data_IF_455354866622
#
_entry.id   IF_455354866622
#
_cell.length_a   1.000
_cell.length_b   1.000
_cell.length_c   1.000
_cell.angle_alpha   90.00
_cell.angle_beta   90.00
_cell.angle_gamma   90.00
#
_symmetry.space_group_name_H-M   'P 1'
#
loop_
_entity.id
_entity.type
_entity.pdbx_description
1 polymer ?
#
# COMPACT_ATOMS: atom_id res chain seq x y z
N UNK A 1 5.48 29.31 -14.98
CA UNK A 1 5.58 29.88 -13.37
C UNK A 1 6.36 29.38 -12.25
N UNK A 2 6.64 27.99 -12.35
CA UNK A 2 7.32 27.40 -10.95
C UNK A 2 8.65 27.52 -11.12
N UNK A 3 9.62 28.04 -12.58
CA UNK A 3 10.62 28.05 -12.79
C UNK A 3 11.00 29.21 -12.89
N UNK A 4 9.95 30.61 -12.92
CA UNK A 4 10.83 31.98 -13.44
C UNK A 4 10.87 32.38 -12.26
N UNK A 5 11.27 32.09 -11.01
CA UNK A 5 12.03 32.11 -10.07
C UNK A 5 13.52 31.67 -10.32
N UNK A 6 13.75 30.56 -10.51
CA UNK A 6 14.87 29.66 -10.17
C UNK A 6 15.62 30.84 -11.69
N UNK A 7 15.19 31.13 -12.81
CA UNK A 7 15.63 31.63 -13.84
C UNK A 7 16.18 32.71 -13.65
N UNK A 8 15.75 33.40 -12.45
CA UNK A 8 15.20 34.85 -11.97
C UNK A 8 16.44 35.01 -11.40
N UNK A 9 17.09 33.64 -10.47
CA UNK A 9 18.08 33.48 -9.89
C UNK A 9 19.40 33.76 -10.25
N UNK A 10 19.48 32.67 -11.51
CA UNK A 10 20.38 32.74 -12.08
C UNK A 10 20.49 33.99 -13.10
N UNK A 11 19.46 34.85 -13.16
CA UNK A 11 20.20 36.16 -13.74
C UNK A 11 20.56 37.16 -13.18
N UNK A 12 19.86 36.61 -11.53
CA UNK A 12 20.20 38.14 -10.53
C UNK A 12 22.25 37.63 -10.47
N UNK A 13 22.24 36.67 -10.52
CA UNK A 13 23.58 35.67 -10.16
C UNK A 13 24.85 36.60 -11.64
N UNK A 14 23.78 36.44 -12.65
CA UNK A 14 24.78 37.05 -13.49
C UNK A 14 25.10 38.65 -13.23
N UNK A 15 23.85 39.57 -13.11
CA UNK A 15 23.81 41.17 -12.75
C UNK A 15 25.13 41.10 -11.98
N UNK A 16 24.96 40.31 -11.21
CA UNK A 16 25.72 40.17 -9.52
C UNK A 16 27.64 40.08 -10.00
N UNK A 17 27.66 39.68 -11.47
CA UNK A 17 29.02 39.49 -11.28
C UNK A 17 29.07 37.62 -10.79
N UNK A 18 28.42 37.27 -10.27
CA UNK A 18 28.62 36.10 -9.69
C UNK A 18 28.46 34.87 -10.44
N UNK A 19 29.75 34.33 -10.73
CA UNK A 19 29.44 32.78 -11.23
C UNK A 19 28.42 31.54 -11.13
N UNK A 20 27.36 31.43 -11.57
CA UNK A 20 26.46 30.09 -11.48
C UNK A 20 27.42 29.10 -10.81
N UNK A 21 26.53 28.38 -9.93
CA UNK A 21 27.07 26.86 -9.75
C UNK A 21 26.52 25.51 -10.77
N UNK A 22 27.26 24.90 -10.47
CA UNK A 22 26.06 23.63 -11.05
C UNK A 22 25.07 23.18 -10.62
N UNK A 23 25.22 23.18 -8.79
CA UNK A 23 24.04 22.93 -8.37
C UNK A 23 22.41 23.92 -8.66
N UNK A 24 22.89 25.17 -8.98
CA UNK A 24 21.69 26.05 -9.72
C UNK A 24 20.94 24.90 -10.61
N UNK A 25 21.59 24.78 -11.76
CA UNK A 25 21.11 24.33 -12.97
C UNK A 25 20.70 22.82 -12.71
N UNK A 26 21.25 21.92 -11.97
CA UNK A 26 20.75 20.86 -11.50
C UNK A 26 18.93 20.77 -10.73
N UNK A 27 19.25 21.95 -9.87
CA UNK A 27 17.78 22.47 -9.12
C UNK A 27 16.81 22.18 -10.94
N UNK A 28 16.94 23.31 -11.68
CA UNK A 28 16.07 23.78 -12.70
C UNK A 28 16.10 22.34 -13.93
N UNK A 29 17.04 21.56 -13.79
CA UNK A 29 17.01 20.07 -14.48
C UNK A 29 15.69 19.55 -13.77
N UNK A 30 16.29 19.19 -12.64
CA UNK A 30 15.36 18.08 -11.33
C UNK A 30 13.80 18.59 -11.77
N UNK A 31 13.58 19.69 -11.57
CA UNK A 31 12.45 20.10 -11.82
C UNK A 31 12.02 20.00 -13.28
N UNK A 32 12.09 20.22 -14.18
CA UNK A 32 11.43 20.04 -15.65
C UNK A 32 11.41 18.11 -15.49
N UNK A 33 12.42 17.41 -15.51
CA UNK A 33 12.48 16.42 -15.65
C UNK A 33 11.03 15.75 -14.49
N UNK A 34 10.88 16.28 -13.26
CA UNK A 34 9.47 15.66 -12.53
C UNK A 34 8.50 15.91 -13.26
N UNK A 35 8.28 17.02 -13.89
CA UNK A 35 7.37 17.47 -14.96
C UNK A 35 7.29 17.12 -16.27
N UNK A 36 8.19 15.90 -16.52
CA UNK A 36 8.16 14.98 -17.82
C UNK A 36 8.87 15.64 -19.03
N UNK A 37 9.52 16.89 -18.85
CA UNK A 37 9.84 17.99 -19.39
C UNK A 37 11.21 17.80 -19.88
N UNK A 38 11.54 16.56 -20.47
CA UNK A 38 12.83 16.34 -21.00
C UNK A 38 13.45 17.18 -22.06
N UNK A 39 13.43 17.85 -22.53
CA UNK A 39 13.75 18.28 -23.73
C UNK A 39 13.84 20.09 -22.86
N UNK A 40 13.09 20.52 -22.38
CA UNK A 40 13.49 21.36 -21.33
C UNK A 40 14.58 21.35 -20.21
N UNK A 41 14.51 20.12 -19.80
CA UNK A 41 15.72 19.92 -19.19
C UNK A 41 17.03 19.76 -19.87
N UNK A 42 17.12 19.31 -20.62
CA UNK A 42 18.01 19.25 -21.90
C UNK A 42 18.83 20.48 -22.14
N UNK A 43 17.71 21.43 -22.29
CA UNK A 43 18.16 22.94 -22.74
C UNK A 43 18.95 23.83 -21.82
N UNK A 44 18.33 23.09 -20.54
CA UNK A 44 19.51 23.59 -19.55
C UNK A 44 20.58 23.04 -19.07
N UNK A 45 20.93 22.01 -19.59
CA UNK A 45 22.22 21.40 -19.59
C UNK A 45 23.01 22.18 -20.75
N UNK A 46 22.96 22.38 -21.82
CA UNK A 46 23.28 23.49 -22.89
C UNK A 46 23.94 24.80 -22.26
N UNK A 47 22.54 25.41 -21.74
CA UNK A 47 23.06 26.76 -20.98
C UNK A 47 23.82 26.64 -20.09
N UNK A 48 23.87 25.88 -19.24
CA UNK A 48 24.79 25.76 -18.21
C UNK A 48 26.20 25.41 -18.73
N UNK A 49 26.75 24.76 -19.73
CA UNK A 49 27.71 24.57 -20.98
C UNK A 49 28.04 25.82 -21.31
N UNK A 50 27.32 26.45 -22.28
CA UNK A 50 27.13 27.87 -22.42
C UNK A 50 27.94 29.23 -21.04
N UNK A 51 27.54 28.52 -20.28
CA UNK A 51 27.92 29.49 -19.07
C UNK A 51 29.01 29.52 -18.45
N UNK A 52 29.95 28.36 -18.95
CA UNK A 52 31.13 27.40 -19.02
C UNK A 52 30.80 27.11 -17.07
N UNK A 53 29.90 26.49 -17.06
CA UNK A 53 29.92 25.54 -15.91
C UNK A 53 29.73 24.28 -16.12
N UNK A 54 31.11 23.48 -15.63
CA UNK A 54 31.27 22.30 -16.02
C UNK A 54 30.03 21.56 -15.30
N UNK A 55 29.65 20.18 -15.30
CA UNK A 55 28.39 19.14 -14.86
C UNK A 55 29.07 18.41 -14.00
N UNK A 56 28.32 18.01 -12.97
CA UNK A 56 29.11 17.51 -11.78
C UNK A 56 28.72 16.14 -11.43
N UNK A 57 28.51 15.28 -10.68
CA UNK A 57 28.07 13.87 -10.45
C UNK A 57 26.46 14.00 -10.51
N UNK A 58 25.98 15.13 -9.37
CA UNK A 58 24.48 15.20 -10.00
C UNK A 58 24.09 15.43 -11.00
N UNK A 59 24.68 16.18 -12.13
CA UNK A 59 24.10 16.81 -12.84
C UNK A 59 23.62 15.51 -13.74
N UNK A 60 24.96 14.80 -13.93
CA UNK A 60 24.60 13.02 -14.63
C UNK A 60 23.60 12.22 -13.97
N UNK A 61 23.37 13.08 -12.50
CA UNK A 61 22.77 11.35 -11.66
C UNK A 61 21.30 11.53 -12.71
N UNK A 62 20.80 13.14 -12.41
CA UNK A 62 19.70 13.57 -13.54
C UNK A 62 19.59 13.07 -14.62
N UNK A 63 20.75 13.17 -15.63
CA UNK A 63 20.41 12.93 -16.88
C UNK A 63 19.81 11.34 -16.72
N UNK A 64 20.94 10.33 -16.52
CA UNK A 64 20.72 9.06 -16.36
C UNK A 64 19.72 8.85 -16.20
N UNK A 65 18.69 9.84 -14.55
CA UNK A 65 17.89 8.91 -14.15
C UNK A 65 16.43 9.17 -14.73
N UNK A 66 16.45 10.27 -16.01
CA UNK A 66 15.81 10.52 -16.93
C UNK A 66 15.72 9.66 -18.34
N UNK A 67 16.73 8.63 -18.55
CA UNK A 67 16.44 8.44 -19.62
C UNK A 67 15.30 7.04 -19.94
N UNK A 68 14.72 7.40 -21.02
CA UNK A 68 13.80 6.11 -21.45
C UNK A 68 14.38 5.20 -22.45
N UNK A 69 15.39 5.25 -22.88
CA UNK A 69 16.16 4.71 -23.95
C UNK A 69 17.58 4.01 -23.32
N UNK A 70 17.75 3.00 -23.54
CA UNK A 70 19.19 2.48 -23.20
C UNK A 70 20.18 2.82 -23.66
N UNK A 71 20.55 3.64 -25.17
CA UNK A 71 21.45 4.19 -25.73
C UNK A 71 21.59 5.28 -25.10
N UNK A 72 20.93 6.15 -24.34
CA UNK A 72 20.94 7.27 -23.71
C UNK A 72 21.54 7.25 -22.37
N UNK A 73 21.50 5.87 -21.74
CA UNK A 73 21.85 5.52 -20.58
C UNK A 73 23.37 5.10 -20.71
N UNK A 74 23.48 4.65 -21.71
CA UNK A 74 25.23 4.34 -22.23
C UNK A 74 25.89 5.93 -22.28
N UNK A 75 25.18 6.07 -23.19
CA UNK A 75 26.05 7.50 -23.41
C UNK A 75 26.64 8.64 -22.48
N UNK A 76 25.71 8.66 -21.50
CA UNK A 76 25.98 9.68 -20.22
C UNK A 76 26.53 9.34 -19.48
N UNK A 77 26.33 7.99 -19.08
CA UNK A 77 27.34 7.27 -18.39
C UNK A 77 29.00 6.71 -18.85
N UNK A 78 29.05 6.36 -20.55
CA UNK A 78 30.41 7.21 -20.91
C UNK A 78 30.95 8.12 -20.74
N UNK A 79 30.46 9.03 -21.18
CA UNK A 79 30.58 10.71 -21.05
C UNK A 79 30.89 10.97 -19.70
N UNK A 80 30.15 10.74 -18.48
CA UNK A 80 30.97 10.87 -17.34
C UNK A 80 32.48 10.08 -16.59
N UNK A 81 32.48 9.16 -17.63
CA UNK A 81 33.73 8.12 -17.07
C UNK A 81 34.79 8.93 -18.19
N UNK A 82 34.67 9.68 -19.14
CA UNK A 82 35.30 10.04 -20.54
C UNK A 82 36.35 11.49 -19.66
N UNK A 83 35.33 12.27 -19.39
CA UNK A 83 35.07 13.51 -18.20
C UNK A 83 36.07 13.28 -17.14
N UNK A 84 36.12 12.28 -16.57
CA UNK A 84 37.28 11.67 -15.31
C UNK A 84 36.14 12.16 -13.91
N UNK A 85 35.11 11.86 -13.72
CA UNK A 85 34.07 12.47 -12.70
C UNK A 85 33.60 11.07 -12.52
N UNK A 86 33.92 11.59 -10.92
CA UNK A 86 33.89 10.38 -9.69
C UNK A 86 32.26 9.72 -9.87
N UNK A 87 32.20 8.37 -10.15
CA UNK A 87 31.06 7.70 -9.90
C UNK A 87 30.67 7.87 -8.81
N UNK A 88 29.00 8.58 -8.24
CA UNK A 88 29.09 7.99 -7.00
C UNK A 88 27.49 7.50 -6.83
N UNK A 89 27.78 7.10 -5.23
CA UNK A 89 25.96 5.80 -5.08
C UNK A 89 25.09 6.51 -5.71
N UNK A 90 24.93 7.71 -6.37
CA UNK A 90 23.66 8.33 -6.68
C UNK A 90 23.44 8.26 -8.08
N UNK A 91 25.05 8.22 -8.94
CA UNK A 91 24.63 7.45 -10.32
C UNK A 91 24.23 5.99 -10.32
N UNK A 92 25.29 5.13 -9.93
CA UNK A 92 24.71 3.76 -9.48
C UNK A 92 23.19 3.69 -9.56
N UNK A 93 22.20 4.30 -8.53
CA UNK A 93 21.02 4.28 -8.13
C UNK A 93 20.42 4.61 -9.32
N UNK A 94 20.69 5.90 -9.86
CA UNK A 94 20.34 6.46 -11.11
C UNK A 94 20.03 5.52 -12.55
N UNK A 95 21.37 4.61 -12.67
CA UNK A 95 21.81 3.60 -13.81
C UNK A 95 20.73 2.23 -12.90
N UNK A 96 20.62 1.60 -12.07
CA UNK A 96 19.61 0.62 -11.65
C UNK A 96 18.46 1.46 -12.30
N UNK A 97 17.88 2.21 -11.81
CA UNK A 97 16.31 2.58 -12.00
C UNK A 97 16.22 2.91 -13.56
N UNK A 98 17.19 3.69 -14.29
CA UNK A 98 16.87 4.05 -15.36
C UNK A 98 16.88 2.89 -16.48
N UNK A 99 17.91 1.89 -15.89
CA UNK A 99 17.59 0.25 -16.70
C UNK A 99 16.38 -0.31 -16.34
N UNK A 100 15.78 -0.56 -15.37
CA UNK A 100 14.88 -0.78 -14.74
C UNK A 100 13.54 -0.55 -15.12
N UNK A 101 13.50 0.98 -15.72
CA UNK A 101 12.51 2.30 -16.42
C UNK A 101 12.63 1.53 -17.82
N UNK A 102 13.56 1.08 -18.73
CA UNK A 102 13.78 0.47 -19.70
C UNK A 102 13.45 -0.94 -20.25
N UNK A 103 13.04 -1.94 -18.79
CA UNK A 103 12.68 -2.95 -18.78
C UNK A 103 14.15 -3.55 -19.17
N UNK A 104 15.66 -3.43 -18.91
CA UNK A 104 16.39 -4.16 -18.48
C UNK A 104 16.68 -4.51 -17.40
N UNK A 105 16.43 -5.22 -16.52
CA UNK A 105 16.38 -5.83 -15.53
C UNK A 105 17.91 -6.68 -14.91
N UNK A 106 18.53 -7.52 -16.18
CA UNK A 106 19.76 -8.14 -15.93
C UNK A 106 20.84 -6.64 -16.58
N UNK A 107 20.83 -5.57 -16.85
CA UNK A 107 21.36 -4.67 -16.63
C UNK A 107 21.31 -4.13 -15.36
N UNK A 108 20.20 -4.00 -15.00
CA UNK A 108 20.54 -3.08 -13.63
C UNK A 108 21.50 -4.35 -12.56
N UNK A 109 21.07 -5.69 -12.41
CA UNK A 109 21.80 -6.51 -12.23
C UNK A 109 23.16 -6.28 -11.74
N UNK A 110 23.94 -5.95 -13.41
CA UNK A 110 25.20 -6.41 -13.96
C UNK A 110 25.81 -4.89 -12.53
N UNK A 111 25.17 -3.62 -12.85
CA UNK A 111 25.46 -2.76 -12.07
C UNK A 111 25.78 -3.02 -10.67
N UNK A 112 25.42 -3.87 -10.23
CA UNK A 112 25.48 -4.12 -8.75
C UNK A 112 27.45 -4.46 -8.39
N UNK A 113 28.18 -5.27 -9.80
CA UNK A 113 29.25 -5.76 -10.17
C UNK A 113 30.06 -4.94 -10.45
N UNK A 114 29.66 -3.67 -10.43
CA UNK A 114 30.86 -2.34 -10.61
C UNK A 114 31.86 -2.64 -9.13
N UNK A 115 33.07 -2.51 -9.83
CA UNK A 115 34.40 -2.71 -8.63
C UNK A 115 33.99 -1.24 -8.24
N UNK A 116 33.32 0.08 -8.74
CA UNK A 116 33.71 1.18 -8.09
C UNK A 116 32.51 1.30 -7.34
N UNK A 117 31.74 0.71 -6.76
CA UNK A 117 30.62 0.76 -5.80
C UNK A 117 31.34 0.97 -4.42
N UNK A 118 30.90 1.23 -3.59
CA UNK A 118 31.46 1.96 -2.34
C UNK A 118 30.87 0.73 -1.54
N UNK A 119 31.53 -0.34 -0.73
CA UNK A 119 31.09 -1.41 -0.16
C UNK A 119 30.40 -0.46 0.66
N UNK A 120 30.13 0.12 1.44
CA UNK A 120 28.75 0.69 2.32
C UNK A 120 28.02 1.00 2.06
N UNK A 121 28.01 1.48 0.59
CA UNK A 121 26.37 1.63 -0.60
C UNK A 121 25.92 0.39 -0.95
N UNK A 122 26.45 -0.85 -0.99
CA UNK A 122 26.19 -2.22 -1.93
C UNK A 122 24.92 -2.39 -1.07
N UNK A 123 24.59 -2.59 0.39
CA UNK A 123 23.58 -3.04 0.34
C UNK A 123 22.21 -2.03 -0.11
N UNK A 124 22.32 -1.02 0.07
CA UNK A 124 21.45 0.00 -0.07
C UNK A 124 21.18 -0.07 -1.53
N UNK A 125 21.97 -0.06 -2.79
CA UNK A 125 21.92 -0.16 -3.69
C UNK A 125 20.97 -1.46 -4.03
N UNK A 126 21.74 -2.41 -3.37
CA UNK A 126 20.52 -4.15 -3.63
C UNK A 126 19.10 -4.04 -3.33
N UNK A 127 19.18 -3.37 -2.12
CA UNK A 127 17.87 -2.98 -1.55
C UNK A 127 17.06 -2.40 -2.81
N UNK A 128 17.50 -1.60 -3.07
CA UNK A 128 16.84 -0.61 -4.29
C UNK A 128 16.16 -1.45 -5.21
N UNK A 129 17.13 -2.09 -5.82
CA UNK A 129 16.59 -3.26 -6.95
C UNK A 129 15.77 -4.01 -6.43
N UNK A 130 15.86 -4.88 -5.50
CA UNK A 130 14.68 -5.49 -5.31
C UNK A 130 13.93 -5.09 -4.81
N UNK A 131 13.57 -3.73 -4.38
CA UNK A 131 11.82 -3.27 -4.34
C UNK A 131 11.42 -2.56 -5.30
N UNK A 132 12.50 -2.31 -6.61
CA UNK A 132 12.08 -2.38 -8.25
C UNK A 132 11.84 -3.66 -8.56
N UNK A 133 12.13 -4.62 -8.42
CA UNK A 133 12.37 -5.62 -9.14
C UNK A 133 10.48 -6.85 -8.51
N UNK A 134 10.13 -6.24 -7.28
CA UNK A 134 9.06 -6.76 -6.92
C UNK A 134 7.88 -5.65 -7.49
N UNK A 135 8.05 -4.10 -7.17
CA UNK A 135 7.02 -3.62 -7.47
C UNK A 135 6.39 -3.71 -9.32
N UNK A 136 8.00 -3.87 -10.35
CA UNK A 136 7.42 -4.22 -11.72
C UNK A 136 7.00 -5.68 -11.67
N UNK A 137 6.91 -6.15 -10.75
CA UNK A 137 6.35 -7.80 -10.90
C UNK A 137 6.99 -8.85 -10.99
N UNK A 138 8.39 -8.57 -11.41
CA UNK A 138 9.63 -9.65 -11.27
C UNK A 138 10.09 -9.97 -9.78
N UNK A 139 9.18 -11.24 -9.39
CA UNK A 139 9.24 -11.34 -8.02
C UNK A 139 10.64 -12.63 -8.30
N UNK A 140 10.48 -13.49 -9.65
CA UNK A 140 11.44 -14.54 -9.12
C UNK A 140 12.96 -13.73 -8.90
N UNK A 141 12.84 -12.79 -9.90
CA UNK A 141 14.42 -11.81 -9.78
C UNK A 141 14.66 -11.38 -8.60
N UNK A 142 13.62 -10.54 -7.75
CA UNK A 142 13.16 -9.99 -6.82
C UNK A 142 13.84 -11.11 -5.66
N UNK A 143 13.86 -12.13 -5.70
CA UNK A 143 13.82 -13.42 -4.49
C UNK A 143 15.32 -13.80 -5.08
N UNK A 144 15.63 -13.90 -5.97
CA UNK A 144 17.12 -15.04 -6.09
C UNK A 144 17.68 -13.58 -5.83
N UNK A 145 17.72 -12.24 -6.11
CA UNK A 145 18.72 -11.11 -5.76
C UNK A 145 18.86 -11.38 -3.85
N UNK A 146 17.29 -11.35 -3.17
CA UNK A 146 17.35 -11.91 -2.44
C UNK A 146 17.98 -13.03 -1.37
N UNK A 147 18.12 -14.14 -1.86
CA UNK A 147 18.42 -15.16 -1.73
C UNK A 147 20.47 -14.98 -1.72
N UNK A 148 21.00 -14.32 -2.58
CA UNK A 148 22.37 -13.80 -2.84
C UNK A 148 22.86 -13.07 -1.90
N UNK A 149 21.52 -12.31 -1.68
CA UNK A 149 22.18 -11.22 -0.33
C UNK A 149 22.25 -11.87 0.83
N UNK A 150 21.28 -12.75 1.37
CA UNK A 150 21.29 -13.88 2.50
C UNK A 150 22.46 -14.33 2.62
N UNK A 151 23.20 -15.32 1.22
CA UNK A 151 24.24 -16.09 1.01
C UNK A 151 25.69 -15.41 1.63
N UNK A 152 25.25 -14.20 0.86
CA UNK A 152 26.65 -13.29 0.98
C UNK A 152 26.57 -12.99 2.56
N UNK A 153 25.55 -13.04 4.09
CA UNK A 153 25.95 -12.65 4.87
C UNK A 153 25.42 -10.52 5.14
N UNK A 154 24.72 -10.67 4.22
CA UNK A 154 24.23 -8.77 3.70
C UNK A 154 22.80 -9.31 4.89
N UNK A 155 22.47 -7.77 4.82
CA UNK A 155 21.11 -7.27 6.04
C UNK A 155 20.44 -6.62 4.61
N UNK A 156 19.24 -6.97 4.38
CA UNK A 156 18.45 -6.16 3.52
C UNK A 156 18.08 -4.59 4.32
N UNK A 157 17.58 -3.41 3.47
CA UNK A 157 16.93 -2.51 4.56
C UNK A 157 15.71 -2.66 4.27
N UNK A 158 15.00 -2.41 5.50
CA UNK A 158 13.14 -3.04 6.42
C UNK A 158 12.56 -2.29 4.99
N UNK A 159 12.72 -1.75 4.11
CA UNK A 159 11.89 -0.69 3.13
C UNK A 159 11.58 -2.03 2.09
N UNK A 160 12.95 -2.35 1.54
CA UNK A 160 13.14 -3.37 0.70
C UNK A 160 12.00 -5.26 1.12
N UNK A 161 12.48 -5.23 2.67
CA UNK A 161 11.57 -6.31 2.89
C UNK A 161 10.55 -6.26 3.20
N UNK A 162 9.69 -4.75 3.66
CA UNK A 162 8.10 -4.42 2.73
C UNK A 162 8.29 -4.71 2.11
N UNK A 163 8.70 -4.37 0.95
CA UNK A 163 8.13 -4.28 -0.46
C UNK A 163 8.27 -5.42 -1.06
N UNK A 164 8.88 -6.95 -0.79
CA UNK A 164 8.64 -8.10 -0.98
C UNK A 164 7.56 -8.77 -0.39
N UNK A 165 7.19 -8.38 0.77
CA UNK A 165 5.98 -8.90 1.51
C UNK A 165 4.77 -8.34 0.92
N UNK A 166 5.04 -6.65 0.30
CA UNK A 166 3.81 -6.10 -0.35
C UNK A 166 3.28 -7.05 -1.73
N UNK A 167 4.34 -7.62 -2.38
CA UNK A 167 4.16 -8.35 -3.79
C UNK A 167 3.98 -9.68 -3.76
N UNK A 168 4.32 -10.39 -2.57
CA UNK A 168 4.31 -11.47 -2.27
C UNK A 168 2.55 -12.00 -1.67
N UNK A 169 1.89 -11.49 -1.63
CA UNK A 169 0.30 -11.43 -0.85
C UNK A 169 -0.36 -12.47 -2.01
N UNK A 170 0.09 -12.64 -3.33
CA UNK A 170 -0.86 -13.69 -4.15
C UNK A 170 -0.48 -14.51 -4.30
N UNK A 171 0.90 -14.94 -4.25
CA UNK A 171 1.98 -15.75 -4.53
C UNK A 171 2.66 -16.41 -3.74
N UNK A 172 2.73 -15.85 -2.87
CA UNK A 172 3.83 -15.73 -1.77
C UNK A 172 3.62 -17.19 -0.42
N UNK A 173 4.59 -17.78 0.01
CA UNK A 173 4.40 -18.65 1.15
C UNK A 173 4.14 -18.15 2.71
N UNK A 174 3.50 -18.54 3.61
CA UNK A 174 3.89 -18.00 4.87
C UNK A 174 4.55 -17.93 5.58
N UNK A 175 5.77 -19.49 4.98
CA UNK A 175 6.89 -19.60 5.87
C UNK A 175 7.92 -18.25 5.15
N UNK A 176 8.10 -18.09 3.92
CA UNK A 176 8.64 -16.94 3.64
C UNK A 176 8.83 -15.60 4.01
N UNK A 177 7.14 -15.23 4.22
CA UNK A 177 6.19 -13.84 5.19
C UNK A 177 7.11 -13.71 6.31
N UNK A 178 7.00 -15.07 7.12
CA UNK A 178 7.23 -15.12 8.65
C UNK A 178 8.88 -14.52 8.61
N UNK A 179 9.88 -15.66 7.78
CA UNK A 179 11.52 -15.36 7.44
C UNK A 179 11.46 -13.80 7.18
N UNK A 180 10.50 -13.56 6.19
CA UNK A 180 10.78 -11.48 6.11
C UNK A 180 11.15 -10.91 7.60
N UNK A 181 9.72 -10.96 8.33
CA UNK A 181 9.02 -10.57 9.45
C UNK A 181 9.99 -10.43 10.40
N UNK A 182 11.15 -11.31 10.59
CA UNK A 182 12.11 -11.85 11.38
C UNK A 182 13.10 -10.60 11.32
N UNK A 183 13.50 -10.65 10.08
CA UNK A 183 14.34 -9.34 9.42
C UNK A 183 14.03 -7.82 9.68
N UNK A 184 12.92 -7.74 10.51
CA UNK A 184 12.54 -6.30 10.56
C UNK A 184 12.45 -6.25 12.02
N UNK A 185 13.96 -5.60 12.35
CA UNK A 185 14.00 -5.47 13.92
C UNK A 185 13.80 -3.97 14.29
N UNK A 186 13.26 -3.48 13.46
CA UNK A 186 13.11 -1.98 13.82
C UNK A 186 11.53 -2.16 14.40
N UNK A 187 10.76 -1.77 15.69
CA UNK A 187 9.62 -1.59 15.66
C UNK A 187 8.46 -1.09 15.14
N UNK A 188 8.66 -0.01 14.41
CA UNK A 188 7.81 0.58 13.53
C UNK A 188 7.82 -0.58 11.83
N UNK A 189 8.76 -0.62 11.57
CA UNK A 189 8.84 -1.32 10.35
C UNK A 189 8.44 -2.61 10.87
N UNK A 190 8.82 -3.61 11.82
CA UNK A 190 8.38 -4.70 12.56
C UNK A 190 6.41 -4.75 12.42
N UNK A 191 5.88 -3.26 13.12
CA UNK A 191 4.62 -3.44 13.23
C UNK A 191 3.85 -3.48 11.73
N UNK A 192 4.08 -2.62 11.02
CA UNK A 192 4.12 -2.71 9.57
C UNK A 192 4.00 -3.90 8.72
N UNK A 193 4.94 -4.91 9.13
CA UNK A 193 5.29 -5.66 8.82
C UNK A 193 4.00 -7.06 9.12
N UNK A 194 4.09 -6.88 10.44
CA UNK A 194 2.94 -7.70 11.36
C UNK A 194 1.47 -7.31 10.32
N UNK A 195 1.03 -6.21 10.38
CA UNK A 195 0.21 -5.95 9.42
C UNK A 195 -0.09 -6.20 7.89
N UNK A 196 1.05 -6.94 7.07
CA UNK A 196 1.05 -7.37 5.49
C UNK A 196 0.89 -9.21 5.93
N UNK A 197 1.51 -9.60 6.76
CA UNK A 197 1.69 -10.79 7.53
C UNK A 197 -0.13 -11.39 7.78
N UNK A 198 -0.67 -10.69 8.54
CA UNK A 198 -2.23 -10.42 9.47
C UNK A 198 -2.85 -10.62 7.90
N UNK A 199 -2.70 -9.21 6.85
CA UNK A 199 -3.33 -9.55 5.58
C UNK A 199 -3.40 -10.87 4.84
N UNK A 200 -1.99 -11.17 4.44
CA UNK A 200 -1.79 -12.44 3.66
C UNK A 200 -2.94 -13.74 4.44
N UNK A 201 -2.22 -13.79 6.17
CA UNK A 201 -2.83 -15.19 6.50
C UNK A 201 -4.61 -14.75 6.39
N UNK A 202 -4.89 -13.75 6.42
CA UNK A 202 -6.75 -13.69 6.09
C UNK A 202 -7.04 -14.14 5.01
N UNK A 203 -6.17 -13.90 4.13
CA UNK A 203 -6.42 -13.96 2.44
C UNK A 203 -6.25 -15.03 2.55
N UNK A 204 -5.31 -15.88 3.02
CA UNK A 204 -5.02 -17.53 2.99
C UNK A 204 -5.25 -18.33 3.53
N UNK A 205 -6.78 -18.12 4.90
CA UNK A 205 -6.95 -18.28 5.69
C UNK A 205 -6.45 -19.19 7.02
N UNK A 206 -5.03 -18.72 7.36
CA UNK A 206 -3.91 -19.03 8.21
C UNK A 206 -4.52 -18.25 9.76
N UNK A 207 -5.64 -19.00 10.41
CA UNK A 207 -6.34 -18.27 11.28
C UNK A 207 -5.31 -18.12 12.50
N UNK A 208 -4.59 -19.13 12.77
CA UNK A 208 -4.13 -19.43 13.87
C UNK A 208 -2.77 -18.82 13.83
N UNK A 209 -1.90 -18.20 13.10
CA UNK A 209 -1.22 -17.41 12.98
C UNK A 209 -1.42 -16.12 12.87
N UNK A 210 -2.67 -15.48 11.79
CA UNK A 210 -3.41 -14.33 11.90
C UNK A 210 -3.73 -13.69 13.93
N UNK A 211 -4.40 -14.64 14.46
CA UNK A 211 -4.83 -14.42 16.03
C UNK A 211 -3.72 -14.77 16.68
N UNK A 212 -2.07 -15.12 16.61
CA UNK A 212 -0.76 -14.73 17.12
C UNK A 212 -0.20 -13.47 17.01
N UNK A 213 -0.41 -12.79 15.41
CA UNK A 213 0.34 -12.14 15.62
C UNK A 213 -0.41 -10.72 15.83
N UNK A 214 -1.69 -10.88 15.64
CA UNK A 214 -2.85 -9.71 16.14
C UNK A 214 -2.34 -9.88 17.83
N UNK A 215 -2.43 -10.80 18.77
CA UNK A 215 -2.22 -11.12 20.35
C UNK A 215 -0.73 -10.04 20.10
N UNK A 216 0.23 -10.65 19.70
CA UNK A 216 1.37 -9.81 19.84
C UNK A 216 1.84 -7.95 19.76
N UNK A 217 0.62 -7.64 18.82
CA UNK A 217 0.79 -6.75 18.17
C UNK A 217 -0.16 -5.66 19.69
N UNK A 218 -0.79 -6.21 20.33
CA UNK A 218 -2.42 -6.14 20.93
C UNK A 218 -1.06 -5.92 22.39
N UNK A 219 -0.12 -6.38 22.54
CA UNK A 219 0.83 -6.78 23.84
C UNK A 219 1.68 -5.20 23.59
N UNK A 220 1.97 -5.22 22.38
CA UNK A 220 2.89 -4.51 22.30
C UNK A 220 2.38 -2.59 22.21
N UNK A 221 0.96 -2.90 21.76
CA UNK A 221 0.12 -1.45 22.16
C UNK A 221 -0.81 -1.44 23.44
N UNK A 222 0.12 -2.03 23.95
CA UNK A 222 -0.66 -1.95 25.60
C UNK A 222 -1.39 -0.98 26.08
N UNK A 223 -0.91 0.18 25.74
CA UNK A 223 -1.39 1.68 26.03
C UNK A 223 -2.15 2.26 25.38
N UNK A 224 -2.83 1.84 23.98
CA UNK A 224 -3.00 2.45 23.05
C UNK A 224 -4.33 1.42 22.64
N UNK A 225 -5.83 2.04 22.80
CA UNK A 225 -6.62 0.87 22.74
C UNK A 225 -7.17 1.19 21.20
N UNK A 226 -6.91 2.43 21.08
CA UNK A 226 -7.94 3.15 19.03
C UNK A 226 -6.46 2.60 18.39
N UNK A 227 -5.56 2.38 18.56
CA UNK A 227 -4.22 1.39 17.58
C UNK A 227 -4.48 0.24 17.45
N UNK A 228 -5.38 -0.61 18.77
CA UNK A 228 -5.06 -1.66 18.31
C UNK A 228 -6.60 -2.34 17.52
N UNK A 229 -7.67 -1.41 18.00
CA UNK A 229 -8.82 -1.45 17.53
C UNK A 229 -8.75 -1.41 16.07
N UNK A 230 -8.09 -0.12 15.40
CA UNK A 230 -7.97 0.42 13.74
C UNK A 230 -7.07 -1.30 12.81
N UNK A 231 -6.41 -1.89 13.90
CA UNK A 231 -5.74 -3.12 12.96
C UNK A 231 -6.72 -4.10 13.04
N UNK A 232 -7.47 -4.22 14.19
CA UNK A 232 -8.38 -5.26 14.22
C UNK A 232 -9.63 -4.96 13.25
N UNK A 233 -9.99 -3.51 12.82
CA UNK A 233 -10.82 -3.69 11.79
C UNK A 233 -10.33 -3.64 10.57
N UNK A 234 -9.05 -3.67 9.82
CA UNK A 234 -8.30 -4.07 8.82
C UNK A 234 -8.48 -5.32 8.46
N UNK A 235 -8.00 -6.15 9.29
CA UNK A 235 -8.75 -7.55 9.05
C UNK A 235 -9.71 -7.85 8.66
N UNK A 236 -10.89 -7.06 8.95
CA UNK A 236 -12.41 -7.49 8.77
C UNK A 236 -12.25 -7.18 7.47
N UNK A 237 -11.98 -5.74 7.48
CA UNK A 237 -12.28 -5.24 6.12
C UNK A 237 -11.95 -6.38 4.82
N UNK A 238 -10.56 -7.02 5.48
CA UNK A 238 -9.81 -7.98 3.92
C UNK A 238 -11.28 -8.62 3.31
N UNK A 239 -12.06 -9.65 4.61
CA UNK A 239 -12.80 -10.69 4.54
C UNK A 239 -13.91 -9.95 3.73
N UNK A 240 -14.56 -8.58 4.42
CA UNK A 240 -15.27 -8.48 3.72
C UNK A 240 -15.62 -7.83 1.75
N UNK A 241 -14.32 -7.65 1.70
CA UNK A 241 -13.74 -7.39 0.43
C UNK A 241 -13.88 -8.57 -0.83
N UNK A 242 -13.43 -9.81 -0.42
CA UNK A 242 -13.25 -10.67 -0.98
C UNK A 242 -14.36 -11.28 -1.27
N UNK A 243 -14.46 -12.04 -2.55
CA UNK A 243 -15.55 -12.60 -3.30
C UNK A 243 -15.26 -13.74 -4.11
N UNK A 244 -15.70 -15.00 -3.28
CA UNK A 244 -16.65 -14.76 -2.32
C UNK A 244 -16.55 -14.92 -1.20
N UNK A 245 -17.25 -13.76 -0.39
CA UNK A 245 -16.62 -13.64 0.95
C UNK A 245 -16.97 -15.10 2.14
N UNK A 246 -15.30 -15.36 2.69
CA UNK A 246 -15.74 -16.28 3.92
C UNK A 246 -16.06 -15.79 5.10
N UNK A 247 -17.10 -16.29 5.38
CA UNK A 247 -18.15 -15.65 6.39
C UNK A 247 -17.60 -16.52 7.39
N UNK A 248 -17.52 -17.68 7.44
CA UNK A 248 -17.21 -18.79 8.35
C UNK A 248 -15.61 -18.15 8.90
N UNK A 249 -14.71 -18.23 8.12
CA UNK A 249 -13.21 -17.40 8.60
C UNK A 249 -13.66 -16.19 9.07
N UNK A 250 -14.22 -15.29 9.12
CA UNK A 250 -14.52 -14.36 9.43
C UNK A 250 -15.25 -14.23 11.02
N UNK A 251 -16.02 -15.59 11.47
CA UNK A 251 -16.54 -15.55 12.48
C UNK A 251 -15.54 -16.09 13.46
N UNK A 252 -15.12 -16.90 12.70
CA UNK A 252 -13.92 -18.29 13.51
C UNK A 252 -12.83 -16.88 14.23
N UNK A 253 -12.39 -16.09 12.91
CA UNK A 253 -11.83 -15.10 13.25
C UNK A 253 -11.86 -14.19 14.57
N UNK A 254 -13.10 -13.95 14.75
CA UNK A 254 -13.92 -12.90 15.81
C UNK A 254 -14.40 -13.40 17.07
N UNK A 255 -14.49 -15.57 16.79
CA UNK A 255 -14.48 -15.82 18.22
C UNK A 255 -13.10 -15.77 18.96
N UNK A 256 -12.03 -16.06 17.86
CA UNK A 256 -10.76 -16.37 18.54
C UNK A 256 -10.06 -14.93 19.47
N UNK A 257 -10.24 -13.77 18.53
CA UNK A 257 -10.08 -12.61 19.43
C UNK A 257 -10.90 -12.12 20.78
N UNK A 258 -12.03 -12.51 21.05
CA UNK A 258 -13.00 -12.62 22.03
C UNK A 258 -12.25 -13.82 23.00
N UNK A 259 -11.65 -15.16 23.17
CA UNK A 259 -11.06 -15.97 23.56
C UNK A 259 -10.33 -15.49 23.93
N UNK A 260 -9.01 -15.72 22.87
CA UNK A 260 -7.69 -15.73 23.18
C UNK A 260 -6.68 -14.08 23.38
N UNK A 261 -7.51 -13.21 22.80
CA UNK A 261 -7.31 -11.85 22.90
C UNK A 261 -7.40 -11.08 24.27
N UNK A 262 -8.88 -11.41 24.03
CA UNK A 262 -9.82 -11.08 25.30
C UNK A 262 -10.43 -9.43 24.68
N UNK A 263 -10.69 -9.15 23.44
CA UNK A 263 -11.34 -8.02 23.26
C UNK A 263 -12.22 -8.01 22.60
N UNK A 264 -13.26 -7.10 23.05
CA UNK A 264 -15.11 -6.84 22.78
C UNK A 264 -14.60 -6.14 20.90
N UNK A 265 -15.23 -6.86 20.12
CA UNK A 265 -15.24 -6.35 18.79
C UNK A 265 -15.78 -4.91 18.63
N UNK A 266 -15.07 -4.53 18.03
CA UNK A 266 -15.37 -2.95 17.22
C UNK A 266 -16.96 -2.86 16.46
N UNK A 267 -17.50 -1.87 16.97
CA UNK A 267 -18.22 -1.90 15.52
C UNK A 267 -18.31 -1.28 14.00
N UNK A 268 -17.32 -1.65 13.74
CA UNK A 268 -17.06 -1.46 12.54
C UNK A 268 -16.61 -3.09 12.13
N UNK A 269 -15.65 -4.00 12.91
CA UNK A 269 -15.50 -5.39 12.74
C UNK A 269 -17.02 -5.98 12.36
N UNK A 270 -18.00 -5.77 13.18
CA UNK A 270 -18.86 -6.34 13.35
C UNK A 270 -19.85 -5.63 11.80
N UNK A 271 -19.51 -4.99 11.66
CA UNK A 271 -20.14 -4.31 10.45
C UNK A 271 -19.38 -5.11 9.26
N UNK A 272 -18.20 -5.10 9.36
CA UNK A 272 -17.49 -6.00 8.05
C UNK A 272 -17.89 -7.10 7.86
N UNK A 273 -18.28 -7.93 8.96
CA UNK A 273 -18.69 -8.89 8.86
C UNK A 273 -20.30 -9.58 8.29
N UNK A 274 -20.81 -8.77 9.16
CA UNK A 274 -22.42 -8.40 8.48
C UNK A 274 -22.31 -7.93 6.84
N UNK A 275 -21.63 -7.34 6.79
CA UNK A 275 -21.25 -7.29 4.88
C UNK A 275 -21.41 -8.21 4.45
N UNK A 276 -20.15 -9.02 5.04
CA UNK A 276 -19.95 -10.39 4.12
C UNK A 276 -21.12 -11.60 4.10
N UNK A 277 -21.78 -11.33 5.93
CA UNK A 277 -23.17 -12.55 5.34
C UNK A 277 -24.01 -11.90 4.35
N UNK A 278 -24.15 -11.01 4.64
CA UNK A 278 -25.17 -10.09 3.50
C UNK A 278 -24.58 -10.78 2.08
N UNK A 279 -23.47 -10.70 1.79
CA UNK A 279 -23.48 -11.14 0.05
C UNK A 279 -23.34 -12.53 -0.23
N UNK A 280 -23.09 -13.00 0.55
CA UNK A 280 -22.77 -14.30 1.19
C UNK A 280 -24.46 -15.11 1.40
N UNK A 281 -25.33 -14.11 1.49
CA UNK A 281 -26.86 -14.55 1.84
C UNK A 281 -26.98 -15.42 3.10
N UNK A 282 -25.77 -15.44 4.03
CA UNK A 282 -25.91 -16.14 5.10
C UNK A 282 -26.42 -16.03 6.31
N UNK A 283 -27.98 -16.24 6.62
CA UNK A 283 -28.19 -16.08 7.86
C UNK A 283 -28.56 -16.18 9.16
N UNK A 284 -27.73 -17.49 9.03
CA UNK A 284 -27.17 -18.02 10.17
C UNK A 284 -26.00 -17.16 10.92
N UNK A 285 -24.96 -16.98 9.99
CA UNK A 285 -24.33 -16.43 10.80
C UNK A 285 -24.38 -14.87 11.47
N UNK A 286 -25.51 -14.25 9.96
CA UNK A 286 -25.93 -13.34 10.32
C UNK A 286 -26.70 -12.47 12.01
N UNK A 287 -27.64 -13.91 11.92
CA UNK A 287 -27.94 -14.02 13.83
C UNK A 287 -26.92 -13.95 14.38
N UNK A 288 -25.89 -14.78 14.07
CA UNK A 288 -24.79 -14.92 15.35
C UNK A 288 -24.30 -13.61 15.52
N UNK A 289 -23.71 -13.14 14.60
CA UNK A 289 -23.20 -11.38 14.00
C UNK A 289 -24.54 -10.21 15.05
N UNK A 290 -25.36 -10.66 15.14
CA UNK A 290 -26.39 -9.79 15.44
C UNK A 290 -26.52 -10.02 17.14
N UNK A 291 -26.68 -10.77 17.30
CA UNK A 291 -26.28 -11.23 19.23
C UNK A 291 -24.73 -10.48 19.38
N UNK A 292 -23.77 -10.80 19.02
CA UNK A 292 -22.79 -10.15 19.33
C UNK A 292 -23.08 -8.24 19.59
N UNK A 293 -23.78 -7.54 18.48
CA UNK A 293 -24.15 -6.38 18.62
C UNK A 293 -24.91 -5.74 19.83
N UNK A 294 -26.04 -6.83 20.26
CA UNK A 294 -26.92 -7.18 20.88
C UNK A 294 -25.89 -7.14 22.76
N UNK A 295 -25.05 -7.90 22.52
CA UNK A 295 -24.24 -7.69 23.93
C UNK A 295 -23.35 -6.88 24.26
N UNK A 296 -22.57 -6.00 22.99
CA UNK A 296 -22.01 -5.07 22.53
C UNK A 296 -22.38 -3.68 23.22
N UNK A 297 -23.87 -4.03 23.54
CA UNK A 297 -25.04 -2.31 23.57
C UNK A 297 -24.84 -1.84 22.41
N UNK A 298 -24.89 -1.76 20.83
CA UNK A 298 -24.77 -1.33 19.77
C UNK A 298 -26.01 -2.00 18.73
N UNK A 299 -26.92 -1.41 19.00
CA UNK A 299 -28.46 -1.96 18.12
C UNK A 299 -27.81 -1.67 16.64
N UNK A 300 -28.04 -2.44 15.70
CA UNK A 300 -28.01 -1.67 14.03
C UNK A 300 -28.99 -2.75 13.46
N UNK A 301 -29.57 -2.23 12.56
CA UNK A 301 -30.32 -2.46 11.73
C UNK A 301 -29.69 -3.79 10.61
N UNK A 302 -31.08 -4.63 10.55
CA UNK A 302 -30.70 -5.83 10.18
C UNK A 302 -30.96 -6.39 8.73
N UNK A 303 -29.80 -5.63 8.14
CA UNK A 303 -29.98 -5.71 6.56
C UNK A 303 -29.45 -7.09 6.11
N UNK A 304 -28.98 -8.29 6.62
CA UNK A 304 -28.87 -9.14 6.49
C UNK A 304 -30.73 -9.79 6.05
N UNK A 305 -31.10 -9.75 7.21
CA UNK A 305 -32.42 -10.55 7.55
C UNK A 305 -33.22 -10.15 5.95
N UNK A 306 -33.29 -8.68 5.66
CA UNK A 306 -33.93 -8.38 4.52
C UNK A 306 -33.56 -8.99 3.21
N UNK A 307 -31.57 -9.02 3.01
CA UNK A 307 -31.15 -9.35 2.03
C UNK A 307 -31.68 -11.24 1.79
N UNK A 308 -31.49 -11.92 2.88
CA UNK A 308 -32.31 -13.19 3.06
C UNK A 308 -33.37 -13.43 2.77
N UNK A 309 -34.13 -12.65 2.74
CA UNK A 309 -35.75 -12.10 2.45
C UNK A 309 -36.65 -12.82 3.62
N UNK A 310 -36.30 -12.37 4.80
CA UNK A 310 -36.82 -12.64 6.19
C UNK A 310 -37.63 -11.12 6.57
N UNK A 311 -38.79 -10.88 5.93
CA UNK A 311 -39.20 -9.25 6.15
C UNK A 311 -39.97 -9.34 7.48
N UNK A 312 -40.09 -10.45 7.95
CA UNK A 312 -40.86 -11.06 9.31
C UNK A 312 -39.90 -10.37 11.03
N UNK A 313 -38.57 -11.50 10.98
CA UNK A 313 -37.99 -10.56 11.73
C UNK A 313 -37.18 -9.35 11.54
N UNK A 314 -37.34 -9.15 10.53
CA UNK A 314 -36.19 -8.06 10.29
C UNK A 314 -37.53 -6.82 10.74
N UNK A 315 -38.71 -6.90 10.50
CA UNK A 315 -39.81 -5.81 10.98
C UNK A 315 -39.79 -5.85 12.51
N UNK A 316 -39.65 -7.35 12.94
CA UNK A 316 -39.64 -7.24 14.27
C UNK A 316 -38.30 -6.45 15.33
N UNK A 317 -37.52 -6.92 14.40
CA UNK A 317 -36.30 -6.13 15.05
C UNK A 317 -36.23 -4.68 15.02
N UNK A 318 -36.92 -4.01 13.84
CA UNK A 318 -36.83 -2.66 13.84
C UNK A 318 -37.50 -2.37 14.89
N UNK A 319 -38.80 -3.05 15.61
CA UNK A 319 -39.64 -1.97 16.62
C UNK A 319 -38.43 -1.92 17.54
N UNK A 320 -37.61 -2.79 17.66
CA UNK A 320 -36.67 -3.07 19.22
C UNK A 320 -35.73 -1.80 19.23
N UNK A 321 -35.34 -1.11 18.13
CA UNK A 321 -34.36 0.17 17.75
C UNK A 321 -34.41 1.32 18.39
N UNK A 322 -34.07 2.24 19.33
CA UNK A 322 -34.86 3.56 19.77
C UNK A 322 -34.56 4.93 18.22
N UNK A 323 -36.22 5.16 18.28
CA UNK A 323 -36.27 6.23 17.78
C UNK A 323 -35.56 7.46 17.50
N UNK A 324 -35.07 7.89 18.76
CA UNK A 324 -34.72 9.25 19.25
C UNK A 324 -32.94 9.21 18.48
N UNK A 325 -32.55 8.21 17.97
CA UNK A 325 -31.08 8.33 17.80
C UNK A 325 -30.80 8.74 16.26
N UNK A 326 -30.26 10.10 16.09
CA UNK A 326 -30.13 10.44 14.64
C UNK A 326 -29.55 9.85 13.57
N UNK A 327 -28.42 8.55 14.33
CA UNK A 327 -27.85 8.33 12.98
C UNK A 327 -28.59 6.78 12.63
N UNK A 328 -29.51 6.48 13.53
CA UNK A 328 -30.54 4.95 13.67
C UNK A 328 -31.66 5.59 12.46
N UNK A 329 -31.82 7.18 12.47
CA UNK A 329 -33.13 7.62 11.68
C UNK A 329 -32.46 7.78 10.16
N UNK A 330 -31.23 8.08 9.86
CA UNK A 330 -30.50 7.96 8.65
C UNK A 330 -30.08 6.56 7.77
N UNK A 331 -29.97 5.70 8.86
CA UNK A 331 -29.80 4.49 8.65
C UNK A 331 -31.45 3.76 8.25
N UNK A 332 -32.28 3.99 8.63
CA UNK A 332 -34.00 4.31 8.67
C UNK A 332 -34.73 4.71 6.97
N UNK A 333 -33.41 5.73 6.71
CA UNK A 333 -34.18 6.87 5.61
C UNK A 333 -33.39 5.86 3.97
N UNK A 334 -32.27 5.68 4.37
CA UNK A 334 -31.65 5.08 3.18
C UNK A 334 -32.24 3.36 3.16
N UNK A 335 -32.63 2.98 4.04
CA UNK A 335 -33.34 1.61 3.84
C UNK A 335 -34.83 1.50 3.25
N UNK A 336 -35.39 2.97 3.46
CA UNK A 336 -36.62 2.78 2.73
C UNK A 336 -36.85 3.11 1.52
N UNK A 337 -35.52 4.12 1.15
CA UNK A 337 -35.10 4.48 -0.22
C UNK A 337 -34.31 2.82 -0.97
N UNK A 338 -33.73 2.16 -0.49
CA UNK A 338 -33.61 0.73 -1.33
C UNK A 338 -34.63 -0.01 -1.31
N UNK A 339 -35.32 0.08 -0.30
CA UNK A 339 -36.39 -0.85 0.11
C UNK A 339 -37.50 -0.60 -0.12
N UNK A 340 -38.28 -0.01 -1.09
CA UNK A 340 -39.67 0.69 -1.16
C UNK A 340 -40.51 -0.86 -0.66
N UNK A 341 -41.34 0.05 0.05
CA UNK A 341 -42.67 -1.09 0.55
C UNK A 341 -43.31 -1.83 -0.65
N UNK A 342 -43.11 -2.74 -1.14
CA UNK A 342 -44.23 -3.42 -2.10
C UNK A 342 -45.22 -3.42 -2.02
N UNK A 343 -46.12 -2.23 -2.74
CA UNK A 343 -47.82 -1.77 -2.73
C UNK A 343 -47.95 -3.12 -2.86
N UNK A 344 -49.10 -3.29 -1.92
CA UNK A 344 -49.72 -5.05 -1.91
C UNK A 344 -51.01 -4.67 -3.27
N UNK A 345 -51.18 -5.30 -3.92
CA UNK A 345 -51.62 -5.26 -4.65
C UNK A 345 -53.46 -5.18 -4.37
N UNK A 346 -53.96 -3.44 -4.24
CA UNK A 346 -55.40 -3.41 -4.17
C UNK A 346 -56.62 -4.66 -4.48
N UNK A 347 -57.15 -4.94 -3.46
CA UNK A 347 -58.47 -6.15 -3.81
C UNK A 347 -59.27 -5.09 -4.54
N UNK A 348 -59.30 -6.00 -5.57
CA UNK A 348 -60.52 -5.95 -6.85
C UNK A 348 -61.58 -6.12 -6.26
N UNK A 349 -62.34 -4.85 -6.90
CA UNK A 349 -63.67 -4.44 -6.14
C UNK A 349 -64.28 -5.18 -6.72
N UNK A 350 -65.08 -6.32 -6.28
CA UNK A 350 -66.10 -6.78 -6.93
C UNK A 350 -67.47 -6.22 -7.12
N UNK A 351 -67.68 -5.53 -8.18
CA UNK A 351 -69.20 -4.53 -8.12
C UNK A 351 -70.32 -6.16 -8.15
N UNK A 352 -71.64 -5.89 -7.87
CA UNK A 352 -72.74 -6.72 -7.89
C UNK A 352 -72.94 -6.78 -9.18
N UNK A 353 -73.40 -8.23 -9.78
CA UNK A 353 -74.22 -7.99 -10.53
C UNK A 353 -75.93 -7.93 -10.73
N UNK A 354 -76.73 -7.04 -11.08
CA UNK A 354 -77.62 -6.87 -11.32
C UNK A 354 -78.19 -7.33 -12.69
#
# INVERSE_FOLDING_TARGET
MQFDGAYAMLNDSRKMNVKPVAGMYNAIMAGYFREKKISAGLRVLKQMELDSVKPDPQTYSHLIGYCDREEDIIKYYEELKCLGITVTKHIFMSLINAYEACGQFEKAKQVLLDEGIPVKSLNELRSSLISSLASNGQMADALDTYEEIKQAGGDLEPRAVLSLMEYLHSEGDLNLMLQLLQELHDQGYWIEGCCRVISFCVRKRHLSTAVHLLKQLKDKFCDDELAAEVLFDEAFSIIAEEEPADVQFGVDLLQAIKSDIGISPSRKCLDFILNACVKAKDLQNSLLIWKEYEIAGRPQFPKALLACGDHKSAEAMRTKIPKDDPDVRDVIRAFQVTYPKSTTPAKANKRPQQ
#
